data_IF_563022109039
#
_entry.id   IF_563022109039
#
_cell.length_a   1.000
_cell.length_b   1.000
_cell.length_c   1.000
_cell.angle_alpha   90.00
_cell.angle_beta   90.00
_cell.angle_gamma   90.00
#
_symmetry.space_group_name_H-M   'P 1'
#
loop_
_entity.id
_entity.type
_entity.pdbx_description
1 polymer ?
#
# COMPACT_ATOMS: atom_id res chain seq x y z
N UNK A 1 -27.18 -33.31 -18.95
CA UNK A 1 -26.76 -33.32 -17.65
C UNK A 1 -25.02 -33.60 -18.47
N UNK A 2 -24.20 -32.83 -17.38
CA UNK A 2 -24.14 -31.78 -16.73
C UNK A 2 -23.28 -31.14 -16.67
N UNK A 3 -23.20 -29.46 -16.06
CA UNK A 3 -22.40 -28.83 -16.08
C UNK A 3 -21.46 -28.94 -14.44
N UNK A 4 -20.04 -29.24 -15.17
CA UNK A 4 -18.92 -29.26 -13.65
C UNK A 4 -17.77 -29.35 -14.51
N UNK A 5 -16.87 -28.59 -13.62
CA UNK A 5 -16.85 -27.64 -12.99
C UNK A 5 -15.38 -27.04 -13.22
N UNK A 6 -15.82 -24.85 -13.11
CA UNK A 6 -14.69 -24.56 -13.69
C UNK A 6 -14.26 -24.51 -11.94
N UNK A 7 -13.10 -25.32 -11.64
CA UNK A 7 -12.33 -25.05 -10.04
C UNK A 7 -10.69 -24.40 -10.59
N UNK A 8 -11.09 -22.91 -11.06
CA UNK A 8 -10.14 -22.35 -10.77
C UNK A 8 -9.63 -22.36 -9.46
N UNK A 9 -8.64 -22.95 -9.25
CA UNK A 9 -7.89 -22.92 -8.10
C UNK A 9 -7.11 -21.88 -8.16
N UNK A 10 -7.99 -20.37 -7.45
CA UNK A 10 -7.47 -19.15 -6.85
C UNK A 10 -6.11 -19.69 -6.39
N UNK A 11 -4.77 -19.17 -6.71
CA UNK A 11 -3.77 -19.16 -5.78
C UNK A 11 -3.59 -17.94 -5.16
N UNK A 12 -3.37 -18.17 -3.46
CA UNK A 12 -4.10 -17.21 -2.37
C UNK A 12 -2.31 -16.39 -2.26
N UNK A 13 -1.76 -16.91 -3.12
CA UNK A 13 -0.43 -15.41 -3.23
C UNK A 13 0.09 -15.13 -4.40
N UNK A 14 -0.85 -15.36 -5.53
CA UNK A 14 -1.06 -14.43 -6.85
C UNK A 14 -1.50 -13.24 -6.56
N UNK A 15 -3.35 -13.43 -5.55
CA UNK A 15 -4.15 -12.55 -5.32
C UNK A 15 -3.78 -11.59 -4.02
N UNK A 16 -2.94 -12.39 -3.27
CA UNK A 16 -2.25 -10.96 -2.49
C UNK A 16 -1.16 -10.41 -2.87
N UNK A 17 -0.48 -10.94 -4.42
CA UNK A 17 0.10 -10.09 -5.07
C UNK A 17 -0.64 -8.80 -5.56
N UNK A 18 -1.57 -9.30 -6.54
CA UNK A 18 -2.21 -8.61 -6.61
C UNK A 18 -2.90 -7.29 -5.97
N UNK A 19 -3.20 -7.66 -4.59
CA UNK A 19 -3.63 -6.56 -3.55
C UNK A 19 -2.66 -5.71 -3.11
N UNK A 20 -1.53 -6.11 -3.01
CA UNK A 20 -0.18 -5.40 -3.19
C UNK A 20 -0.37 -4.38 -4.02
N UNK A 21 -0.45 -4.86 -5.34
CA UNK A 21 -0.39 -3.65 -6.23
C UNK A 21 -0.67 -2.93 -6.28
N UNK A 22 -2.29 -3.51 -6.24
CA UNK A 22 -3.12 -2.11 -5.68
C UNK A 22 -2.99 -1.10 -4.81
N UNK A 23 -2.60 -1.69 -3.59
CA UNK A 23 -1.81 -0.86 -2.30
C UNK A 23 -0.81 0.51 -3.11
N UNK A 24 -0.19 0.19 -3.93
CA UNK A 24 1.20 0.54 -4.34
C UNK A 24 0.33 1.76 -5.89
N UNK A 25 -0.47 1.84 -6.25
CA UNK A 25 -0.80 2.53 -7.20
C UNK A 25 -2.39 3.77 -6.31
N UNK A 26 -2.93 2.90 -4.95
CA UNK A 26 -3.82 3.71 -4.15
C UNK A 26 -2.50 4.84 -3.26
N UNK A 27 -1.25 4.10 -3.04
CA UNK A 27 -0.67 5.87 -2.67
C UNK A 27 0.42 6.27 -3.02
N UNK A 28 0.24 6.22 -4.62
CA UNK A 28 0.68 6.96 -5.59
C UNK A 28 -0.33 7.73 -5.77
N UNK A 29 -2.11 7.79 -6.16
CA UNK A 29 -2.70 8.56 -6.09
C UNK A 29 -2.67 9.56 -5.13
N UNK A 30 -2.65 8.90 -3.68
CA UNK A 30 -2.83 9.80 -2.28
C UNK A 30 -1.26 10.86 -2.89
N UNK A 31 0.17 10.12 -3.16
CA UNK A 31 0.63 11.44 -3.43
C UNK A 31 0.32 12.35 -4.85
N UNK A 32 -0.05 11.81 -5.75
CA UNK A 32 -0.55 13.10 -6.75
C UNK A 32 -1.54 14.13 -6.42
N UNK A 33 -2.46 13.66 -5.19
CA UNK A 33 -3.03 15.44 -4.15
C UNK A 33 -2.01 15.97 -3.85
N UNK A 34 -0.97 15.50 -3.08
CA UNK A 34 -0.24 15.92 -2.38
C UNK A 34 0.93 16.66 -3.28
N UNK A 35 1.36 16.61 -4.56
CA UNK A 35 2.33 16.68 -5.34
C UNK A 35 2.86 18.38 -5.23
N UNK A 36 1.09 19.36 -5.58
CA UNK A 36 1.33 20.95 -4.57
C UNK A 36 2.20 21.03 -4.14
N UNK A 37 2.07 20.50 -2.84
CA UNK A 37 2.72 20.93 -1.10
C UNK A 37 4.47 20.53 -1.41
N UNK A 38 4.68 21.94 -0.27
CA UNK A 38 6.04 21.53 -0.21
C UNK A 38 6.67 20.41 0.27
N UNK A 39 7.38 19.59 -0.22
CA UNK A 39 7.74 18.22 0.27
C UNK A 39 7.61 17.88 1.90
N UNK A 40 8.40 18.77 3.06
CA UNK A 40 8.64 18.38 4.32
C UNK A 40 6.83 18.66 4.44
N UNK A 41 5.42 19.26 3.73
CA UNK A 41 3.97 19.30 4.46
C UNK A 41 3.75 17.69 3.39
N UNK A 42 3.89 17.35 2.37
CA UNK A 42 3.37 16.61 1.82
C UNK A 42 3.33 14.72 2.33
N UNK A 43 5.04 14.74 2.90
CA UNK A 43 5.80 13.81 3.07
C UNK A 43 4.77 12.94 4.61
N UNK A 44 4.63 13.94 5.56
CA UNK A 44 3.54 14.01 6.75
C UNK A 44 2.35 13.76 6.59
N UNK A 45 1.44 14.61 5.24
CA UNK A 45 0.17 14.50 5.05
C UNK A 45 0.03 12.58 4.26
N UNK A 46 0.79 12.64 3.74
CA UNK A 46 0.57 11.51 2.42
C UNK A 46 0.88 10.21 3.90
N UNK A 47 1.67 9.99 4.77
CA UNK A 47 1.68 8.77 5.62
C UNK A 47 0.52 9.26 6.51
N UNK A 48 0.40 10.12 6.99
CA UNK A 48 -1.39 10.54 7.78
C UNK A 48 -2.37 9.77 7.14
N UNK A 49 -2.53 10.49 6.19
CA UNK A 49 -3.69 10.12 5.17
C UNK A 49 -3.47 8.17 4.97
N UNK A 50 -2.74 7.72 5.18
CA UNK A 50 -2.22 5.82 4.64
C UNK A 50 -2.46 5.72 6.69
N UNK A 51 -2.39 6.05 7.38
CA UNK A 51 -2.76 6.04 8.68
C UNK A 51 -3.92 5.67 9.42
N UNK A 52 -4.56 7.10 8.81
CA UNK A 52 -6.39 7.33 9.30
C UNK A 52 -7.05 6.52 8.56
N UNK A 53 -6.76 6.38 7.09
CA UNK A 53 -7.74 5.73 6.06
C UNK A 53 -7.66 4.02 5.65
N UNK A 54 -6.57 4.10 6.08
CA UNK A 54 -6.05 2.29 5.54
C UNK A 54 -6.37 1.52 7.01
N UNK A 55 -6.78 0.53 6.78
CA UNK A 55 -6.61 -0.37 8.08
C UNK A 55 -5.78 -1.00 8.49
N UNK A 56 -5.56 -1.93 9.37
CA UNK A 56 -3.98 -2.51 10.03
C UNK A 56 -3.61 -3.15 8.88
N UNK A 57 -4.21 -4.31 8.13
CA UNK A 57 -3.56 -5.41 7.00
C UNK A 57 -2.87 -4.48 5.79
N UNK A 58 -4.14 -3.77 5.53
CA UNK A 58 -3.39 -3.03 4.01
C UNK A 58 -1.70 -2.36 4.47
N UNK A 59 -2.10 -1.84 5.52
CA UNK A 59 -0.68 -1.36 6.37
C UNK A 59 0.62 -2.20 6.16
N UNK A 60 0.14 -3.07 6.87
CA UNK A 60 1.01 -4.36 6.73
C UNK A 60 1.58 -4.83 5.73
N UNK A 61 0.06 -5.32 4.44
CA UNK A 61 0.62 -5.54 3.10
C UNK A 61 1.62 -5.00 2.17
N UNK A 62 1.44 -3.38 2.55
CA UNK A 62 1.99 -2.51 1.93
C UNK A 62 3.66 -2.18 2.69
N UNK A 63 3.60 -2.01 3.95
CA UNK A 63 4.74 -2.40 4.22
C UNK A 63 5.94 -3.50 4.49
N UNK A 64 5.37 -5.01 4.31
CA UNK A 64 6.19 -5.72 3.58
C UNK A 64 6.54 -6.01 2.62
N UNK A 65 6.14 -5.26 2.00
CA UNK A 65 7.12 -5.32 -0.23
C UNK A 65 7.33 -4.34 -0.15
N UNK A 66 6.76 -2.70 0.50
CA UNK A 66 7.36 -1.50 -0.47
C UNK A 66 8.41 -1.02 1.43
N UNK A 67 9.47 -0.03 0.06
CA UNK A 67 10.48 0.21 1.30
C UNK A 67 11.01 1.38 0.75
N UNK A 68 11.34 2.34 1.67
CA UNK A 68 11.95 3.46 0.88
C UNK A 68 13.09 3.46 -0.67
N UNK A 69 13.38 2.52 -0.54
CA UNK A 69 14.41 2.28 -2.25
C UNK A 69 13.55 1.99 -3.26
N UNK A 70 11.94 1.49 -3.35
CA UNK A 70 11.22 0.76 -3.93
C UNK A 70 11.21 1.85 -5.26
N UNK A 71 11.77 1.31 -6.47
CA UNK A 71 11.88 2.04 -7.70
C UNK A 71 10.21 2.40 -8.70
N UNK A 72 9.53 1.71 -8.26
CA UNK A 72 8.21 2.00 -8.53
C UNK A 72 7.19 2.75 -8.15
N UNK A 73 7.48 3.35 -7.35
CA UNK A 73 6.88 4.64 -6.33
C UNK A 73 7.56 5.96 -6.37
N UNK A 74 6.15 6.79 -6.30
CA UNK A 74 6.66 8.33 -5.99
C UNK A 74 8.07 8.55 -5.29
N UNK A 75 8.57 9.32 -5.50
CA UNK A 75 9.60 9.86 -4.20
C UNK A 75 8.82 9.79 -2.95
N UNK A 76 7.93 11.06 -2.91
CA UNK A 76 7.09 11.66 -1.77
C UNK A 76 6.01 9.96 -1.01
N UNK A 77 5.97 9.31 -1.56
CA UNK A 77 5.50 7.58 -1.11
C UNK A 77 6.43 7.10 -0.43
N UNK A 78 7.56 7.17 -1.04
CA UNK A 78 9.27 6.41 -0.79
C UNK A 78 9.17 7.27 0.66
N UNK A 79 9.12 8.71 0.94
CA UNK A 79 9.57 8.99 1.89
C UNK A 79 8.71 8.78 3.09
N UNK A 80 7.32 9.09 2.42
CA UNK A 80 6.22 8.57 4.11
C UNK A 80 6.42 7.36 4.51
N UNK A 81 6.72 6.19 3.98
CA UNK A 81 6.77 5.04 4.56
C UNK A 81 7.29 5.10 5.86
N UNK A 82 8.46 5.77 6.38
CA UNK A 82 8.89 5.70 7.52
C UNK A 82 8.09 6.40 8.25
N UNK A 83 7.03 7.02 7.86
CA UNK A 83 5.97 7.55 8.90
C UNK A 83 4.63 7.30 9.18
N UNK A 84 4.53 5.83 8.45
CA UNK A 84 3.95 4.90 8.14
C UNK A 84 4.01 4.08 9.48
N UNK A 85 2.57 4.24 10.20
CA UNK A 85 2.29 3.04 11.71
C UNK A 85 2.72 1.43 11.12
N UNK A 86 3.74 0.58 11.42
CA UNK A 86 3.50 -0.26 11.63
C UNK A 86 2.42 -0.99 12.42
N UNK A 87 2.11 -2.14 12.33
CA UNK A 87 0.90 -3.10 13.25
C UNK A 87 1.80 -2.92 14.55
N UNK A 88 1.97 -2.22 15.32
CA UNK A 88 2.08 -2.41 16.63
C UNK A 88 2.00 -3.78 17.29
N UNK A 89 3.23 -4.55 17.49
CA UNK A 89 3.02 -5.60 18.04
C UNK A 89 2.25 -5.31 19.86
N UNK A 90 1.30 -6.02 19.70
CA UNK A 90 0.57 -6.43 21.07
C UNK A 90 1.28 -7.07 21.48
N UNK A 91 2.55 -6.67 22.23
CA UNK A 91 3.34 -7.80 23.01
C UNK A 91 2.37 -7.67 24.58
#
# INVERSE_FOLDING_TARGET
MSQDTHDAHHDPAAAKAANVVKLGHMASQIADFFKSYPEEQAVPAIADHINQFWNRRMREDFLATYNSEHPDLPLLVRKAIAQIKPASPSI
#
